data_IF_141289309041
#
_entry.id   IF_141289309041
#
_cell.length_a   1.000
_cell.length_b   1.000
_cell.length_c   1.000
_cell.angle_alpha   90.00
_cell.angle_beta   90.00
_cell.angle_gamma   90.00
#
_symmetry.space_group_name_H-M   'P 1'
#
loop_
_entity.id
_entity.type
_entity.pdbx_description
1 polymer ?
#
# COMPACT_ATOMS: atom_id res chain seq x y z
N UNK A 1 1.83 26.97 -22.46
CA UNK A 1 2.02 26.05 -21.67
C UNK A 1 2.63 24.69 -22.40
N UNK A 2 3.66 23.86 -21.67
CA UNK A 2 4.55 22.90 -21.88
C UNK A 2 3.37 21.48 -22.09
N UNK A 3 2.82 21.11 -22.69
CA UNK A 3 1.88 19.38 -22.72
C UNK A 3 2.96 18.37 -22.05
N UNK A 4 2.26 17.97 -21.12
CA UNK A 4 2.80 16.64 -20.43
C UNK A 4 3.35 15.44 -21.51
N UNK A 5 4.21 14.95 -21.75
CA UNK A 5 4.59 13.72 -22.14
C UNK A 5 5.19 12.85 -21.35
N UNK A 6 4.31 11.36 -20.98
CA UNK A 6 4.78 10.84 -20.40
C UNK A 6 5.97 9.61 -20.70
N UNK A 7 6.90 9.35 -20.43
CA UNK A 7 8.11 8.20 -20.55
C UNK A 7 7.58 6.98 -21.20
N UNK A 8 8.18 6.65 -22.00
CA UNK A 8 7.93 5.61 -22.90
C UNK A 8 8.29 4.38 -21.78
N UNK A 9 8.99 4.57 -20.52
CA UNK A 9 9.29 3.90 -19.32
C UNK A 9 8.88 4.37 -18.56
N UNK A 10 8.32 3.90 -17.61
CA UNK A 10 7.68 4.52 -16.06
C UNK A 10 8.51 4.55 -14.82
N UNK A 11 8.73 5.47 -14.39
CA UNK A 11 9.65 5.50 -13.36
C UNK A 11 9.26 6.01 -11.75
N UNK A 12 9.24 5.26 -10.63
CA UNK A 12 9.03 6.38 -9.22
C UNK A 12 9.84 6.43 -9.14
N UNK A 13 9.69 8.34 -9.59
CA UNK A 13 10.79 9.27 -9.16
C UNK A 13 9.88 10.55 -8.05
N UNK A 14 8.76 10.22 -8.22
CA UNK A 14 8.41 11.58 -7.04
C UNK A 14 7.14 10.35 -6.24
N UNK A 15 7.02 10.98 -4.87
CA UNK A 15 5.76 10.23 -4.80
C UNK A 15 4.51 10.76 -4.94
N UNK A 16 3.09 9.95 -5.23
CA UNK A 16 2.10 9.88 -5.82
C UNK A 16 1.20 10.93 -5.27
N UNK A 17 1.60 11.90 -4.56
CA UNK A 17 0.68 12.98 -3.81
C UNK A 17 -0.06 11.98 -2.63
N UNK A 18 -1.34 12.91 -2.29
CA UNK A 18 -2.03 12.44 -1.27
C UNK A 18 -2.61 11.57 -0.18
N UNK A 19 -3.13 11.02 0.35
CA UNK A 19 -3.29 10.59 2.07
C UNK A 19 -2.62 9.28 2.04
N UNK A 20 -1.94 8.79 1.24
CA UNK A 20 -1.55 7.14 0.98
C UNK A 20 -0.54 7.00 0.53
N UNK A 21 -0.20 8.18 0.52
CA UNK A 21 1.33 8.61 -0.31
C UNK A 21 2.62 7.82 0.60
N UNK A 22 2.46 7.55 1.82
CA UNK A 22 3.25 6.64 2.36
C UNK A 22 2.85 5.36 2.61
N UNK A 23 2.55 4.65 1.77
CA UNK A 23 2.23 3.09 1.72
C UNK A 23 2.09 2.83 0.36
N UNK A 24 1.73 3.26 -0.67
CA UNK A 24 1.39 2.99 -1.94
C UNK A 24 3.79 2.75 -2.45
N UNK A 25 3.36 1.85 -2.94
CA UNK A 25 4.88 1.35 -3.57
C UNK A 25 4.49 0.40 -4.90
N UNK A 26 5.06 0.40 -6.15
CA UNK A 26 5.54 -0.45 -7.19
C UNK A 26 5.49 -1.83 -6.75
N UNK A 27 6.26 -1.95 -5.43
CA UNK A 27 6.71 -3.10 -5.29
C UNK A 27 6.15 -4.01 -4.12
N UNK A 28 5.78 -5.00 -4.31
CA UNK A 28 5.43 -5.83 -2.75
C UNK A 28 6.18 -6.41 -1.77
N UNK A 29 5.55 -7.10 -0.58
CA UNK A 29 6.85 -7.72 0.65
C UNK A 29 6.88 -7.20 1.43
N UNK A 30 6.81 -7.68 2.57
CA UNK A 30 6.94 -7.37 4.08
C UNK A 30 7.61 -6.26 4.38
N UNK A 31 7.40 -4.99 4.82
CA UNK A 31 8.72 -3.84 5.38
C UNK A 31 9.28 -4.06 6.40
N UNK A 32 9.05 -4.79 7.76
CA UNK A 32 9.26 -5.52 8.67
C UNK A 32 8.43 -6.54 9.20
N UNK A 33 9.38 -7.13 9.77
CA UNK A 33 9.02 -8.43 10.91
C UNK A 33 7.32 -8.31 11.42
N UNK A 34 6.95 -9.18 11.98
CA UNK A 34 5.81 -8.80 12.74
C UNK A 34 4.71 -10.42 13.04
N UNK A 35 5.05 -10.91 14.56
CA UNK A 35 3.69 -11.44 14.56
C UNK A 35 2.68 -11.04 14.86
N UNK A 36 1.41 -11.95 14.41
CA UNK A 36 0.01 -11.00 14.77
C UNK A 36 -0.36 -11.73 15.77
N UNK A 37 -1.01 -11.40 16.71
CA UNK A 37 -1.75 -11.72 18.14
C UNK A 37 -3.24 -12.85 18.04
N UNK A 38 -3.00 -13.89 18.31
CA UNK A 38 -4.11 -14.73 18.32
C UNK A 38 -4.86 -15.06 19.24
N UNK A 39 -5.88 -15.03 19.45
CA UNK A 39 -7.01 -15.12 20.13
C UNK A 39 -7.33 -16.74 20.57
N UNK A 40 -8.17 -17.08 21.30
CA UNK A 40 -9.02 -18.71 21.70
C UNK A 40 -9.31 -18.96 20.91
N UNK A 41 -10.48 -18.22 19.71
CA UNK A 41 -11.71 -17.93 18.80
C UNK A 41 -11.07 -19.01 17.79
N UNK A 42 -11.73 -20.48 16.54
CA UNK A 42 -11.32 -20.79 15.54
C UNK A 42 -11.00 -19.85 14.85
N UNK A 43 -11.70 -18.26 14.57
CA UNK A 43 -11.61 -17.71 13.07
C UNK A 43 -10.67 -16.55 13.86
N UNK A 44 -9.49 -15.89 13.24
CA UNK A 44 -8.82 -15.07 13.20
C UNK A 44 -8.83 -13.68 12.29
N UNK A 45 -9.32 -12.75 12.80
CA UNK A 45 -9.80 -11.45 11.82
C UNK A 45 -8.65 -10.44 11.60
N UNK A 46 -8.14 -9.62 10.67
CA UNK A 46 -6.76 -9.15 10.61
C UNK A 46 -7.58 -7.95 9.85
N UNK A 47 -8.36 -7.14 9.94
CA UNK A 47 -9.05 -6.28 9.58
C UNK A 47 -8.59 -4.85 9.61
N UNK A 48 -9.43 -3.80 8.60
CA UNK A 48 -9.79 -2.72 8.95
C UNK A 48 -11.56 -2.13 8.78
N UNK A 49 -11.77 -1.29 9.15
CA UNK A 49 -13.82 -1.08 8.81
C UNK A 49 -13.58 -0.59 7.75
N UNK A 50 -13.25 -0.87 6.47
CA UNK A 50 -13.97 -0.58 4.76
C UNK A 50 -14.93 -0.98 4.48
N UNK A 51 -15.43 -0.52 3.39
CA UNK A 51 -16.57 -1.20 2.71
C UNK A 51 -16.39 -3.02 2.12
N UNK A 52 -14.94 -3.10 2.46
CA UNK A 52 -14.62 -4.63 2.28
C UNK A 52 -14.43 -5.54 3.92
N UNK A 53 -14.32 -4.88 4.61
CA UNK A 53 -14.35 -5.51 5.89
C UNK A 53 -13.31 -4.99 6.53
#
# INVERSE_FOLDING_TARGET
>A
MTEYTPPKVWTWNKPSGGAFANINRPIAGPTHDKELPVGKHPLQLYSLATPNG
#
